data_IF_470689696708
#
_entry.id   IF_470689696708
#
_cell.length_a   1.000
_cell.length_b   1.000
_cell.length_c   1.000
_cell.angle_alpha   90.00
_cell.angle_beta   90.00
_cell.angle_gamma   90.00
#
_symmetry.space_group_name_H-M   'P 1'
#
loop_
_entity.id
_entity.type
_entity.pdbx_description
1 polymer ?
#
# COMPACT_ATOMS: atom_id res chain seq x y z
N UNK A 1 14.94 19.51 -28.30
CA UNK A 1 15.51 18.69 -27.70
C UNK A 1 15.30 17.15 -27.75
N UNK A 2 16.31 16.25 -28.25
CA UNK A 2 16.15 14.82 -28.89
C UNK A 2 15.29 14.14 -27.43
N UNK A 3 14.25 13.11 -27.23
CA UNK A 3 13.91 12.46 -26.56
C UNK A 3 14.97 11.52 -26.05
N UNK A 4 15.62 11.64 -24.52
CA UNK A 4 16.33 11.11 -24.36
C UNK A 4 15.37 9.49 -24.59
N UNK A 5 16.19 8.55 -25.00
CA UNK A 5 15.44 6.75 -24.47
C UNK A 5 15.41 6.99 -23.01
N UNK A 6 14.59 5.86 -22.25
CA UNK A 6 13.99 5.93 -21.09
C UNK A 6 15.48 4.30 -20.55
N UNK A 7 15.96 4.67 -19.34
CA UNK A 7 16.85 3.82 -18.50
C UNK A 7 16.12 2.70 -18.18
N UNK A 8 16.44 1.50 -19.17
CA UNK A 8 15.85 -0.03 -19.10
C UNK A 8 16.85 -0.36 -17.39
N UNK A 9 17.94 -0.34 -17.54
CA UNK A 9 18.53 -0.46 -16.03
C UNK A 9 17.58 0.15 -14.57
N UNK A 10 17.10 1.19 -14.89
CA UNK A 10 16.17 1.82 -13.24
C UNK A 10 14.92 1.33 -13.60
N UNK A 11 14.40 0.96 -14.79
CA UNK A 11 12.96 0.44 -15.03
C UNK A 11 13.40 -1.07 -14.51
N UNK A 12 14.09 -2.06 -14.76
CA UNK A 12 14.42 -3.19 -13.99
C UNK A 12 14.42 -3.23 -12.74
N UNK A 13 15.30 -2.15 -11.91
CA UNK A 13 15.59 -1.58 -10.70
C UNK A 13 14.12 -1.85 -10.03
N UNK A 14 13.36 -0.67 -10.85
CA UNK A 14 11.83 0.22 -9.97
C UNK A 14 11.17 -1.65 -10.51
N UNK A 15 11.18 -2.44 -11.07
CA UNK A 15 10.21 -3.48 -11.11
C UNK A 15 10.53 -4.54 -10.59
N UNK A 16 12.14 -4.54 -9.53
CA UNK A 16 12.71 -5.72 -8.71
C UNK A 16 11.71 -5.22 -7.66
N UNK A 17 11.74 -4.02 -7.36
CA UNK A 17 11.62 -3.13 -6.06
C UNK A 17 9.99 -3.39 -5.83
N UNK A 18 9.87 -3.48 -6.94
CA UNK A 18 7.67 -2.98 -6.94
C UNK A 18 7.68 -4.63 -6.49
N UNK A 19 8.05 -5.85 -7.10
CA UNK A 19 7.66 -7.25 -6.73
C UNK A 19 7.88 -7.42 -5.50
N UNK A 20 9.40 -7.06 -4.81
CA UNK A 20 9.61 -7.01 -3.48
C UNK A 20 8.64 -6.14 -2.51
N UNK A 21 8.09 -5.24 -2.89
CA UNK A 21 7.20 -4.42 -1.60
C UNK A 21 5.75 -5.85 -1.85
N UNK A 22 5.22 -6.32 -2.85
CA UNK A 22 3.74 -6.96 -3.21
C UNK A 22 4.69 -8.13 -1.73
N UNK A 23 5.89 -8.78 -2.19
CA UNK A 23 5.66 -10.06 -1.31
C UNK A 23 6.06 -9.50 0.42
N UNK A 24 6.71 -8.43 0.48
CA UNK A 24 6.77 -7.42 2.04
C UNK A 24 4.98 -7.43 2.20
N UNK A 25 4.67 -6.63 1.57
CA UNK A 25 3.55 -6.42 1.46
C UNK A 25 2.18 -7.36 2.37
N UNK A 26 2.24 -8.75 1.79
CA UNK A 26 1.93 -10.09 2.05
C UNK A 26 1.66 -10.18 3.67
N UNK A 27 3.35 -10.29 4.12
CA UNK A 27 3.48 -10.54 5.43
C UNK A 27 3.35 -9.41 6.02
N UNK A 28 3.40 -7.99 6.02
CA UNK A 28 3.24 -7.14 6.15
C UNK A 28 1.58 -7.34 7.01
N UNK A 29 0.96 -7.37 5.86
CA UNK A 29 -0.66 -7.61 5.91
C UNK A 29 -1.07 -9.10 6.89
N UNK A 30 -0.40 -10.06 6.69
CA UNK A 30 -0.59 -10.85 7.54
C UNK A 30 -0.21 -10.91 9.21
N UNK A 31 0.68 -9.95 9.27
CA UNK A 31 1.22 -9.15 10.58
C UNK A 31 0.28 -8.12 11.15
N UNK A 32 -0.24 -7.34 10.19
CA UNK A 32 -0.95 -6.03 11.06
C UNK A 32 -2.65 -6.86 11.47
N UNK A 33 -3.17 -8.24 10.68
CA UNK A 33 -4.40 -8.66 10.59
C UNK A 33 -4.18 -9.14 12.52
N UNK A 34 -3.42 -9.85 12.91
CA UNK A 34 -2.77 -10.72 14.26
C UNK A 34 -2.38 -9.08 15.18
N UNK A 35 -2.27 -8.28 14.59
CA UNK A 35 -2.34 -6.57 15.64
C UNK A 35 -3.69 -6.16 15.88
N UNK A 36 -4.33 -6.25 15.11
CA UNK A 36 -6.24 -5.87 14.70
C UNK A 36 -7.05 -5.96 15.87
N UNK A 37 -7.37 -4.81 17.15
CA UNK A 37 -8.20 -5.04 17.84
C UNK A 37 -9.62 -4.56 17.67
N UNK A 38 -9.93 -3.58 16.07
CA UNK A 38 -10.74 -3.43 15.93
C UNK A 38 -10.92 -4.42 14.81
N UNK A 39 -12.38 -4.86 14.54
CA UNK A 39 -12.82 -5.84 13.48
C UNK A 39 -12.77 -5.55 12.19
N UNK A 40 -13.23 -4.30 12.03
CA UNK A 40 -13.50 -3.69 10.43
C UNK A 40 -12.15 -3.75 10.07
N UNK A 41 -11.54 -2.53 10.59
CA UNK A 41 -9.85 -2.72 10.22
C UNK A 41 -9.57 -4.02 9.96
N UNK A 42 -9.46 -4.96 10.61
CA UNK A 42 -9.34 -6.61 10.23
C UNK A 42 -10.24 -6.94 8.98
N UNK A 43 -11.33 -6.65 8.91
CA UNK A 43 -11.95 -7.25 7.33
C UNK A 43 -11.29 -6.36 6.43
N UNK A 44 -10.91 -5.72 6.26
CA UNK A 44 -10.48 -4.51 5.30
C UNK A 44 -8.80 -4.98 4.85
N UNK A 45 -7.97 -5.36 6.02
CA UNK A 45 -6.81 -5.73 5.66
C UNK A 45 -6.61 -7.00 5.50
N UNK A 46 -7.87 -7.81 5.33
CA UNK A 46 -8.03 -9.15 5.14
C UNK A 46 -8.44 -9.18 3.41
N UNK A 47 -9.32 -8.31 2.47
CA UNK A 47 -9.09 -7.83 1.63
C UNK A 47 -7.93 -7.60 1.03
N UNK A 48 -7.52 -6.58 1.36
CA UNK A 48 -6.41 -5.77 0.78
C UNK A 48 -5.00 -7.07 1.04
N UNK A 49 -5.02 -7.72 1.97
CA UNK A 49 -4.33 -9.15 1.67
C UNK A 49 -4.26 -10.37 0.36
N UNK A 50 -5.51 -10.38 0.23
CA UNK A 50 -5.78 -11.03 -0.78
C UNK A 50 -5.57 -9.80 -2.46
N UNK A 51 -5.84 -8.95 -1.98
CA UNK A 51 -5.40 -7.95 -3.37
C UNK A 51 -4.04 -8.17 -3.44
N UNK A 52 -2.74 -7.91 -2.62
CA UNK A 52 -2.16 -7.41 -2.45
C UNK A 52 -1.09 -9.00 -2.84
N UNK A 53 -1.51 -10.42 -2.65
CA UNK A 53 -1.48 -11.36 -3.79
C UNK A 53 -2.04 -11.33 -4.35
N UNK A 54 -2.72 -10.78 -5.26
CA UNK A 54 -3.16 -10.48 -6.72
C UNK A 54 -2.18 -9.83 -7.72
N UNK A 55 -1.78 -8.99 -7.04
CA UNK A 55 -0.84 -7.66 -7.60
C UNK A 55 0.58 -8.38 -7.46
N UNK A 56 1.31 -9.47 -6.88
CA UNK A 56 2.21 -10.23 -6.87
C UNK A 56 2.36 -10.69 -7.69
N UNK A 57 0.95 -11.59 -8.55
CA UNK A 57 1.14 -12.36 -9.37
C UNK A 57 0.90 -11.43 -10.66
N UNK A 58 0.06 -9.94 -11.13
CA UNK A 58 0.13 -9.33 -11.97
C UNK A 58 2.02 -9.37 -12.12
N UNK A 59 3.02 -8.62 -11.08
CA UNK A 59 4.57 -8.75 -11.45
C UNK A 59 4.90 -9.72 -11.92
N UNK A 60 4.47 -10.77 -11.27
CA UNK A 60 4.99 -11.65 -11.64
C UNK A 60 4.70 -11.92 -13.21
N UNK A 61 3.56 -11.91 -13.74
CA UNK A 61 3.42 -11.49 -15.15
C UNK A 61 4.34 -11.04 -15.87
N UNK A 62 4.37 -9.60 -15.54
CA UNK A 62 5.22 -8.63 -16.18
C UNK A 62 6.78 -9.35 -16.37
N UNK A 63 6.95 -10.03 -15.27
CA UNK A 63 8.31 -10.33 -15.29
C UNK A 63 8.74 -11.60 -16.35
N UNK A 64 8.20 -12.47 -16.49
CA UNK A 64 7.48 -13.60 -17.39
C UNK A 64 7.89 -12.86 -18.83
N UNK A 65 6.65 -11.99 -19.15
CA UNK A 65 6.46 -11.31 -20.36
C UNK A 65 8.10 -10.47 -20.62
N UNK A 66 8.48 -10.02 -19.86
CA UNK A 66 9.52 -8.83 -20.33
C UNK A 66 11.07 -9.82 -20.15
N UNK A 67 11.22 -11.30 -19.79
CA UNK A 67 12.09 -12.08 -19.62
C UNK A 67 12.85 -11.90 -18.62
N UNK A 68 12.61 -11.34 -17.56
CA UNK A 68 13.37 -10.95 -16.13
C UNK A 68 13.16 -11.93 -15.34
N UNK A 69 13.97 -12.53 -14.63
CA UNK A 69 14.24 -13.73 -13.30
C UNK A 69 13.61 -12.77 -12.29
N UNK A 70 12.35 -13.57 -11.78
CA UNK A 70 12.18 -12.88 -10.02
C UNK A 70 12.74 -12.75 -9.02
N UNK A 71 13.70 -14.24 -9.39
CA UNK A 71 14.36 -14.29 -7.68
C UNK A 71 16.10 -13.51 -7.68
N UNK A 72 15.65 -12.57 -9.14
CA UNK A 72 17.08 -12.01 -9.19
C UNK A 72 17.25 -10.82 -8.13
N UNK A 73 18.29 -10.88 -7.77
CA UNK A 73 18.94 -10.12 -6.32
C UNK A 73 18.95 -8.35 -6.83
N UNK A 74 18.98 -7.10 -6.35
CA UNK A 74 19.40 -5.87 -6.95
C UNK A 74 19.85 -5.35 -5.64
N UNK A 75 20.48 -4.01 -5.88
CA UNK A 75 20.62 -3.27 -4.61
C UNK A 75 19.31 -2.62 -3.69
N UNK A 76 19.10 -2.10 -4.67
CA UNK A 76 17.55 -0.86 -4.29
C UNK A 76 16.39 -2.31 -3.70
N UNK A 77 16.36 -3.51 -4.52
CA UNK A 77 15.06 -5.05 -3.56
C UNK A 77 15.90 -5.71 -2.67
N UNK A 78 17.50 -5.58 -2.38
CA UNK A 78 17.79 -5.53 -0.72
C UNK A 78 17.42 -4.61 0.37
N UNK A 79 17.52 -3.30 -0.39
CA UNK A 79 17.05 -2.24 0.83
C UNK A 79 15.14 -2.50 0.75
N UNK A 80 14.71 -2.61 -0.20
CA UNK A 80 13.08 -2.79 0.02
C UNK A 80 12.86 -4.11 1.34
N UNK A 81 13.35 -4.96 0.88
CA UNK A 81 13.05 -6.70 1.50
C UNK A 81 13.73 -5.62 2.86
N UNK A 82 14.81 -5.33 3.57
CA UNK A 82 15.01 -4.42 4.55
C UNK A 82 13.97 -4.11 5.36
N UNK A 83 13.41 -2.32 4.40
CA UNK A 83 12.43 -2.18 5.16
C UNK A 83 10.87 -2.96 5.68
N UNK A 84 10.66 -3.57 4.18
CA UNK A 84 9.49 -4.62 4.61
C UNK A 84 9.46 -5.15 5.93
N UNK A 85 10.94 -6.05 5.94
CA UNK A 85 10.84 -6.82 7.34
C UNK A 85 11.26 -6.35 8.73
N UNK A 86 11.69 -4.50 8.56
CA UNK A 86 11.34 -4.10 9.99
C UNK A 86 10.27 -3.42 10.19
N UNK A 87 9.23 -3.20 9.09
CA UNK A 87 7.72 -3.06 9.68
C UNK A 87 7.45 -4.19 10.38
N UNK A 88 7.41 -5.38 9.91
CA UNK A 88 7.10 -6.94 10.39
C UNK A 88 7.61 -6.57 11.73
N UNK A 89 8.61 -6.50 11.83
CA UNK A 89 9.25 -7.01 13.63
C UNK A 89 8.87 -5.43 14.56
N UNK A 90 8.51 -4.84 13.63
CA UNK A 90 7.94 -3.37 14.63
C UNK A 90 6.31 -3.69 15.22
N UNK A 91 5.55 -4.43 14.53
CA UNK A 91 4.05 -4.97 14.85
C UNK A 91 4.53 -5.98 15.95
N UNK A 92 5.25 -7.18 15.35
CA UNK A 92 5.66 -8.01 16.71
C UNK A 92 6.31 -7.41 18.12
N UNK A 93 7.03 -6.31 18.02
CA UNK A 93 7.14 -5.76 18.88
C UNK A 93 6.35 -5.37 19.86
N UNK A 94 5.18 -3.96 19.21
CA UNK A 94 4.26 -3.61 20.02
C UNK A 94 3.27 -5.00 20.28
N UNK A 95 3.03 -6.02 19.27
CA UNK A 95 2.41 -7.20 19.78
C UNK A 95 2.43 -7.77 21.40
N UNK A 96 4.02 -8.11 21.12
CA UNK A 96 4.75 -8.59 22.46
C UNK A 96 4.50 -7.71 24.31
N UNK A 97 4.33 -6.52 23.31
CA UNK A 97 4.42 -5.42 25.17
C UNK A 97 3.07 -5.67 25.59
N UNK A 98 1.82 -6.52 24.53
CA UNK A 98 0.43 -6.88 25.82
C UNK A 98 -0.50 -6.05 25.71
N UNK A 99 -0.10 -4.53 25.09
CA UNK A 99 -1.60 -4.05 24.61
C UNK A 99 -1.57 -3.78 23.44
N UNK A 100 -3.16 -4.50 22.93
CA UNK A 100 -3.96 -4.53 21.81
C UNK A 100 -4.07 -3.78 20.85
N UNK A 101 -4.51 -1.96 21.47
CA UNK A 101 -5.05 -0.85 20.93
C UNK A 101 -3.52 0.16 20.44
N UNK A 102 -2.66 -0.34 21.03
CA UNK A 102 -1.45 0.23 20.75
C UNK A 102 -0.40 -0.58 20.04
N UNK A 103 -0.55 -2.20 19.66
CA UNK A 103 -0.13 -2.64 18.76
C UNK A 103 -1.09 -2.85 17.45
N UNK A 104 -2.33 -2.52 17.46
CA UNK A 104 -3.47 -2.48 16.50
C UNK A 104 -2.53 -0.69 16.06
N UNK A 105 -2.44 0.41 16.27
CA UNK A 105 -1.84 1.48 16.40
C UNK A 105 -0.78 1.83 15.76
N UNK A 106 0.60 0.98 16.25
CA UNK A 106 1.62 0.54 15.58
C UNK A 106 1.55 -0.61 13.72
N UNK A 107 0.64 -1.36 13.93
CA UNK A 107 0.41 -2.22 12.45
C UNK A 107 0.07 -0.82 11.58
N UNK A 108 -1.29 0.17 11.84
CA UNK A 108 -1.68 1.05 11.14
C UNK A 108 -0.42 2.05 10.34
N UNK A 109 0.05 2.36 11.62
CA UNK A 109 1.51 3.53 10.96
C UNK A 109 2.54 2.14 10.11
N UNK A 110 2.86 0.95 10.18
CA UNK A 110 3.58 0.20 9.64
C UNK A 110 2.54 -0.03 8.42
N UNK A 111 1.41 -0.04 8.14
CA UNK A 111 0.71 -0.74 6.94
C UNK A 111 0.56 1.09 6.08
N UNK A 112 0.66 1.33 6.64
CA UNK A 112 0.77 3.40 5.66
C UNK A 112 2.21 3.66 5.16
N UNK A 113 3.13 2.83 5.50
CA UNK A 113 4.40 3.38 5.61
C UNK A 113 4.75 1.60 3.90
N UNK A 114 4.22 1.24 4.24
CA UNK A 114 4.01 0.43 3.01
C UNK A 114 3.07 0.84 1.87
N UNK A 115 1.84 0.93 2.20
CA UNK A 115 1.23 1.58 0.84
C UNK A 115 1.42 3.11 0.38
N UNK A 116 2.56 3.83 0.65
CA UNK A 116 3.12 4.76 0.85
C UNK A 116 4.26 4.24 -0.28
N UNK A 117 5.05 3.30 0.00
CA UNK A 117 5.98 2.99 -1.02
C UNK A 117 5.27 2.31 -2.63
N UNK A 118 4.48 1.36 -1.85
CA UNK A 118 3.47 0.60 -2.91
C UNK A 118 3.09 1.52 -4.43
N UNK A 119 2.14 2.32 -4.08
CA UNK A 119 1.33 3.25 -4.58
C UNK A 119 2.44 4.37 -5.43
N UNK A 120 3.73 4.81 -4.49
CA UNK A 120 4.66 5.44 -5.54
C UNK A 120 5.35 4.30 -6.62
N UNK A 121 5.29 3.04 -6.23
CA UNK A 121 5.76 2.18 -7.48
C UNK A 121 4.76 2.47 -8.64
N UNK A 122 3.70 2.11 -8.16
CA UNK A 122 2.32 1.23 -9.39
C UNK A 122 2.35 2.99 -9.95
N UNK A 123 2.39 3.93 -9.42
CA UNK A 123 2.68 5.41 -10.30
C UNK A 123 3.46 5.85 -11.03
N UNK A 124 4.47 5.13 -10.81
CA UNK A 124 5.96 5.15 -11.79
C UNK A 124 5.72 4.16 -12.98
N UNK A 125 5.19 3.13 -12.43
CA UNK A 125 4.56 1.93 -13.17
C UNK A 125 4.06 2.18 -14.79
N UNK A 126 3.08 3.13 -14.27
CA UNK A 126 1.82 3.94 -15.05
C UNK A 126 2.46 4.77 -15.89
N UNK A 127 3.62 5.86 -15.13
CA UNK A 127 4.00 6.92 -15.96
C UNK A 127 4.84 6.23 -17.03
N UNK A 128 5.85 5.02 -17.08
CA UNK A 128 6.74 4.16 -17.78
C UNK A 128 5.84 3.53 -18.86
N UNK A 129 4.30 3.12 -18.58
CA UNK A 129 3.69 2.76 -19.19
C UNK A 129 2.78 3.30 -20.46
N UNK A 130 2.85 4.92 -19.63
CA UNK A 130 2.29 6.00 -20.83
C UNK A 130 3.31 6.94 -21.87
N UNK A 131 4.97 6.70 -21.05
CA UNK A 131 6.03 7.22 -21.80
C UNK A 131 7.14 6.15 -22.77
N UNK A 132 6.76 4.90 -22.61
CA UNK A 132 7.74 3.94 -23.47
C UNK A 132 6.91 3.49 -24.54
N UNK A 133 7.32 2.88 -25.07
CA UNK A 133 7.23 2.40 -26.37
C UNK A 133 7.23 0.41 -26.72
N UNK A 134 6.26 -0.15 -27.72
CA UNK A 134 6.34 -1.19 -27.85
C UNK A 134 6.18 -2.26 -26.61
N UNK A 135 6.46 -3.14 -26.61
CA UNK A 135 6.26 -4.59 -25.50
C UNK A 135 6.46 -4.09 -24.22
N UNK A 136 7.12 -2.95 -23.70
CA UNK A 136 7.77 -2.83 -22.35
C UNK A 136 5.71 -1.62 -22.11
N UNK A 137 5.86 -0.79 -22.89
CA UNK A 137 4.68 -0.14 -22.75
C UNK A 137 3.33 -0.93 -22.81
N UNK A 138 2.95 -1.80 -23.27
CA UNK A 138 1.99 -2.70 -23.45
C UNK A 138 2.12 -3.64 -22.72
N UNK A 139 2.91 -4.21 -21.86
CA UNK A 139 3.13 -4.78 -20.44
C UNK A 139 2.76 -4.33 -19.22
N UNK A 140 3.29 -3.29 -18.81
CA UNK A 140 3.38 -2.70 -18.00
C UNK A 140 1.88 -1.55 -18.15
N UNK A 141 1.42 -1.59 -19.27
CA UNK A 141 -0.45 -0.58 -18.71
C UNK A 141 -1.31 -1.83 -19.13
N UNK A 142 -1.19 -2.89 -19.22
CA UNK A 142 -2.18 -3.66 -18.83
C UNK A 142 -1.75 -4.58 -17.60
N UNK A 143 -1.05 -4.06 -17.11
CA UNK A 143 -0.44 -4.52 -15.42
C UNK A 143 -1.59 -3.50 -14.19
N UNK A 144 -1.05 -2.31 -14.60
CA UNK A 144 -0.95 -0.91 -13.99
C UNK A 144 -2.48 -0.94 -13.92
N UNK A 145 -3.44 -1.05 -15.47
CA UNK A 145 -4.79 -0.94 -15.30
C UNK A 145 -5.84 -2.03 -14.74
N UNK A 146 -4.86 -2.92 -13.80
CA UNK A 146 -5.23 -4.04 -13.05
C UNK A 146 -5.23 -4.00 -11.31
N UNK A 147 -4.11 -2.94 -10.96
CA UNK A 147 -4.20 -2.88 -9.96
C UNK A 147 -4.53 -1.19 -9.48
N UNK A 148 -4.17 -0.07 -10.27
CA UNK A 148 -4.03 1.13 -9.51
C UNK A 148 -5.17 1.39 -8.89
N UNK A 149 -6.40 0.90 -9.38
CA UNK A 149 -7.69 1.33 -8.79
C UNK A 149 -7.42 0.88 -7.14
N UNK A 150 -6.63 -0.26 -7.01
CA UNK A 150 -7.08 -0.85 -5.89
C UNK A 150 -5.88 -0.56 -4.81
N UNK A 151 -4.86 0.39 -5.40
CA UNK A 151 -3.88 0.93 -4.85
C UNK A 151 -4.33 2.33 -4.26
N UNK A 152 -4.74 2.96 -5.05
CA UNK A 152 -5.47 3.91 -4.25
C UNK A 152 -6.36 4.20 -3.09
N UNK A 153 -7.33 2.74 -3.16
CA UNK A 153 -8.02 2.89 -1.80
C UNK A 153 -7.29 2.07 -0.57
N UNK A 154 -6.07 1.04 -1.43
CA UNK A 154 -5.11 0.92 -0.14
C UNK A 154 -4.53 2.39 1.09
N UNK A 155 -4.10 3.17 0.16
CA UNK A 155 -3.11 4.24 0.43
C UNK A 155 -4.13 5.11 1.35
N UNK A 156 -5.62 5.64 0.20
CA UNK A 156 -6.07 6.82 1.31
C UNK A 156 -6.88 6.25 2.56
N UNK A 157 -7.44 5.29 2.65
CA UNK A 157 -8.20 4.21 3.51
C UNK A 157 -7.75 4.39 4.41
N UNK A 158 -6.17 3.57 4.74
CA UNK A 158 -5.21 3.09 5.42
C UNK A 158 -4.76 4.04 6.36
N UNK A 159 -4.52 5.90 5.46
CA UNK A 159 -4.11 6.55 6.03
C UNK A 159 -5.36 7.53 6.89
N UNK A 160 -6.63 7.38 6.67
CA UNK A 160 -7.96 7.75 7.30
C UNK A 160 -7.75 6.67 8.67
N UNK A 161 -7.43 5.45 8.60
CA UNK A 161 -7.51 4.50 9.19
C UNK A 161 -6.58 4.79 10.49
N UNK A 162 -4.88 4.87 9.93
CA UNK A 162 -3.98 5.79 11.29
C UNK A 162 -4.63 7.22 12.20
N UNK A 163 -4.99 8.03 10.97
CA UNK A 163 -5.28 8.92 11.51
C UNK A 163 -6.27 8.71 12.60
N UNK A 164 -7.66 7.98 12.31
CA UNK A 164 -8.13 8.12 13.80
C UNK A 164 -8.40 7.24 14.65
N UNK A 165 -7.40 5.98 14.47
CA UNK A 165 -6.75 5.39 15.73
C UNK A 165 -6.11 6.51 16.50
N UNK A 166 -5.21 6.83 16.20
CA UNK A 166 -4.30 7.99 16.75
C UNK A 166 -4.85 8.87 17.36
N UNK A 167 -6.21 9.48 16.86
CA UNK A 167 -7.62 10.54 17.36
C UNK A 167 -8.02 9.90 19.00
N UNK A 168 -8.20 8.91 18.42
CA UNK A 168 -8.61 7.88 19.85
C UNK A 168 -7.78 7.68 20.58
N UNK A 169 -7.19 7.26 20.37
CA UNK A 169 -5.82 6.78 21.05
C UNK A 169 -4.99 8.29 22.44
N UNK A 170 -5.18 9.53 21.61
CA UNK A 170 -4.98 10.51 22.33
C UNK A 170 -6.53 10.70 23.25
N UNK A 171 -7.35 10.05 23.25
CA UNK A 171 -8.78 11.03 24.04
C UNK A 171 -9.90 11.83 23.45
N UNK A 172 -9.66 11.78 22.23
CA UNK A 172 -10.40 12.54 21.74
C UNK A 172 -11.55 12.01 20.72
N UNK A 173 -12.83 12.70 20.50
CA UNK A 173 -13.66 11.67 19.90
C UNK A 173 -13.10 11.42 17.85
N UNK A 174 -13.20 10.24 17.73
CA UNK A 174 -13.07 9.59 16.55
C UNK A 174 -14.01 8.97 15.77
N UNK A 175 -13.52 9.26 14.50
CA UNK A 175 -14.76 8.75 13.24
C UNK A 175 -13.61 7.25 13.09
N UNK A 176 -14.47 5.88 13.40
CA UNK A 176 -14.13 4.68 13.27
C UNK A 176 -15.18 3.64 12.54
N UNK A 177 -15.34 3.36 11.23
CA UNK A 177 -14.17 3.09 10.25
C UNK A 177 -14.43 4.97 9.71
N UNK A 178 -13.09 4.98 9.35
CA UNK A 178 -12.98 6.39 8.53
C UNK A 178 -13.45 6.73 7.53
N UNK A 179 -13.87 8.20 7.31
CA UNK A 179 -14.49 9.10 6.34
C UNK A 179 -14.02 8.84 4.95
N UNK A 180 -12.69 8.12 4.44
CA UNK A 180 -12.09 7.22 3.47
C UNK A 180 -12.73 6.67 2.90
N UNK A 181 -12.88 5.17 3.65
CA UNK A 181 -13.59 4.25 3.77
C UNK A 181 -15.27 3.97 3.49
N UNK A 182 -15.59 4.80 4.45
CA UNK A 182 -17.24 4.90 4.28
C UNK A 182 -17.71 5.35 2.88
N UNK A 183 -16.49 6.46 2.52
CA UNK A 183 -17.07 7.02 1.32
C UNK A 183 -16.42 6.52 0.06
N UNK A 184 -15.59 5.66 0.18
CA UNK A 184 -15.04 4.66 -0.85
C UNK A 184 -14.38 5.66 -1.43
N UNK A 185 -13.30 5.91 -1.38
CA UNK A 185 -12.13 7.16 -2.08
C UNK A 185 -11.18 6.54 -2.73
N UNK A 186 -10.90 6.89 -4.06
CA UNK A 186 -10.06 6.27 -5.32
C UNK A 186 -9.30 7.54 -5.52
N UNK A 187 -9.34 8.74 -5.12
CA UNK A 187 -8.51 10.00 -5.59
C UNK A 187 -8.38 11.05 -4.40
N UNK A 188 -6.79 11.41 -4.49
CA UNK A 188 -6.40 12.47 -3.33
C UNK A 188 -7.03 13.42 -2.89
N UNK A 189 -7.87 13.86 -4.38
CA UNK A 189 -9.12 14.63 -4.01
C UNK A 189 -10.24 14.56 -2.91
N UNK A 190 -10.92 13.25 -3.31
CA UNK A 190 -11.89 12.56 -2.73
C UNK A 190 -11.18 12.50 -1.22
N UNK A 191 -10.21 11.90 -0.93
CA UNK A 191 -9.65 11.56 0.47
C UNK A 191 -9.70 13.01 0.71
N UNK A 192 -9.40 13.78 0.59
CA UNK A 192 -9.19 15.51 1.18
C UNK A 192 -10.72 15.62 1.38
N UNK A 193 -11.50 15.87 0.61
CA UNK A 193 -13.13 15.78 0.99
C UNK A 193 -13.39 15.06 2.10
N UNK A 194 -13.28 13.67 1.86
CA UNK A 194 -13.61 12.64 3.11
C UNK A 194 -13.28 13.05 4.50
N UNK A 195 -12.27 13.39 4.41
CA UNK A 195 -11.35 14.10 5.71
C UNK A 195 -12.02 15.12 6.31
N UNK A 196 -12.17 16.22 5.65
CA UNK A 196 -13.11 17.34 5.34
C UNK A 196 -14.58 17.63 6.15
N UNK A 197 -15.42 15.73 6.13
CA UNK A 197 -16.52 15.69 6.30
C UNK A 197 -16.33 15.01 7.39
N UNK A 198 -15.17 14.82 8.42
CA UNK A 198 -15.35 14.17 9.49
C UNK A 198 -16.17 14.66 10.39
N UNK A 199 -16.17 16.31 11.02
CA UNK A 199 -16.46 17.03 11.32
C UNK A 199 -17.98 17.28 11.82
N UNK A 200 -18.86 16.64 10.49
CA UNK A 200 -20.24 16.34 10.37
C UNK A 200 -20.68 15.23 10.76
N UNK A 201 -19.54 14.14 10.42
CA UNK A 201 -20.13 12.50 11.13
C UNK A 201 -19.90 13.05 12.41
N UNK A 202 -19.39 13.42 12.98
CA UNK A 202 -19.15 13.58 14.86
C UNK A 202 -20.23 14.14 15.22
N UNK A 203 -20.78 15.12 14.25
CA UNK A 203 -21.81 15.80 14.47
C UNK A 203 -23.87 15.23 14.55
N UNK A 204 -23.04 14.27 13.64
CA UNK A 204 -24.77 12.99 13.53
C UNK A 204 -24.76 12.35 14.27
N UNK A 205 -24.37 12.26 15.65
CA UNK A 205 -24.59 11.28 16.85
C UNK A 205 -24.59 12.66 18.31
N UNK A 206 -25.06 13.41 18.11
CA UNK A 206 -25.87 14.14 18.72
C UNK A 206 -27.13 14.59 18.91
#
# INVERSE_FOLDING_TARGET
>A
MSRKSHDETQIHELLYQALETEMGGIKIYETAITCAANKDLREEWSEYLEETKGHRKTLLRVFEQLGLDPDADSPGRKVVAHIGNSLVEAMKLARKAGNAAAAQLVAAECVTQAETKDHLNWELIGHIAENATGKLAAVLKAAHEEVEDQEDHHLYHTKGWCRELWIDALGFPAVLPPPEEIMNVGTAIGAARAENRREKMLGAEA
#
